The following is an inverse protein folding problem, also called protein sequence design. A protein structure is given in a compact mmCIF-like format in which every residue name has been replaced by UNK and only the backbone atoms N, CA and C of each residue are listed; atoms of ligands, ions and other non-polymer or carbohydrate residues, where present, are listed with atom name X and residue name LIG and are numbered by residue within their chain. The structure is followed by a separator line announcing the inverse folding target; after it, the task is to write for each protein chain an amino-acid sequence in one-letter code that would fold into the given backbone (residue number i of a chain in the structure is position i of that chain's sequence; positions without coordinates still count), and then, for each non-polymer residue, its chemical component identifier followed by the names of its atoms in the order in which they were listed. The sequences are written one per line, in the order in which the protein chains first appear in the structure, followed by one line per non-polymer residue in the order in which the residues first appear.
data_IF_786264046516
#
_entry.id   IF_786264046516
#
_cell.length_a   1.000
_cell.length_b   1.000
_cell.length_c   1.000
_cell.angle_alpha   90.00
_cell.angle_beta   90.00
_cell.angle_gamma   90.00
#
_symmetry.space_group_name_H-M   'P 1'
#
loop_
_entity.id
_entity.type
_entity.pdbx_description
1 polymer ?
#
# COMPACT_ATOMS: atom_id res chain seq x y z
N UNK A 1 14.15 -5.45 -14.97
CA UNK A 1 13.30 -5.47 -14.27
C UNK A 1 12.63 -6.79 -14.34
N UNK A 2 12.70 -7.70 -13.28
CA UNK A 2 12.25 -8.71 -13.54
C UNK A 2 10.96 -8.76 -12.49
N UNK A 3 9.68 -8.76 -13.55
CA UNK A 3 8.79 -8.88 -12.82
C UNK A 3 8.01 -10.17 -12.38
N UNK A 4 8.12 -10.48 -10.93
CA UNK A 4 7.96 -12.07 -10.55
C UNK A 4 6.73 -12.39 -10.26
N UNK A 5 5.97 -13.11 -11.31
CA UNK A 5 4.44 -13.79 -11.33
C UNK A 5 4.25 -13.97 -10.16
N UNK A 6 3.21 -14.27 -9.42
CA UNK A 6 3.03 -15.20 -8.10
C UNK A 6 3.27 -16.17 -8.38
N UNK A 7 3.78 -16.98 -7.41
CA UNK A 7 4.30 -18.38 -7.65
C UNK A 7 3.14 -19.55 -7.64
N UNK A 8 1.68 -19.36 -7.05
CA UNK A 8 0.73 -19.54 -7.70
C UNK A 8 -0.18 -20.24 -8.47
N UNK A 9 0.09 -19.03 -9.68
CA UNK A 9 -0.22 -19.07 -10.40
C UNK A 9 0.39 -19.56 -11.83
N UNK A 10 1.92 -18.96 -11.96
CA UNK A 10 2.99 -20.35 -12.51
C UNK A 10 3.13 -21.47 -12.29
N UNK A 11 2.44 -21.92 -10.72
CA UNK A 11 2.02 -23.59 -10.58
C UNK A 11 1.37 -24.60 -11.71
N UNK A 12 -0.16 -23.51 -11.58
CA UNK A 12 -1.16 -24.09 -12.08
C UNK A 12 -1.14 -24.27 -13.44
N UNK A 13 -0.41 -22.76 -14.43
CA UNK A 13 -0.56 -23.10 -15.55
C UNK A 13 0.46 -23.92 -16.12
N UNK A 14 1.64 -23.92 -15.46
CA UNK A 14 2.67 -25.04 -15.82
C UNK A 14 2.42 -26.53 -15.53
N UNK A 15 1.01 -26.44 -14.43
CA UNK A 15 0.65 -28.14 -14.27
C UNK A 15 -0.38 -28.42 -15.37
N UNK A 16 -0.98 -27.30 -15.69
CA UNK A 16 -2.31 -27.85 -17.47
C UNK A 16 -1.66 -28.09 -18.26
N UNK A 17 -0.36 -27.01 -18.63
CA UNK A 17 0.67 -26.93 -19.87
C UNK A 17 1.44 -28.75 -19.60
N UNK A 18 2.23 -29.20 -19.05
CA UNK A 18 2.42 -29.91 -18.62
C UNK A 18 0.80 -31.59 -18.88
N UNK A 19 0.43 -31.12 -18.47
CA UNK A 19 -1.06 -32.16 -18.34
C UNK A 19 -1.32 -32.59 -20.06
N UNK A 20 -1.53 -31.17 -20.77
CA UNK A 20 -1.93 -31.35 -22.02
C UNK A 20 -1.06 -32.04 -22.98
N UNK A 21 0.41 -31.39 -22.46
CA UNK A 21 1.09 -32.54 -23.47
C UNK A 21 1.38 -34.05 -23.10
N UNK A 22 1.03 -34.25 -22.12
CA UNK A 22 1.32 -35.41 -21.33
C UNK A 22 -0.46 -36.68 -22.31
N UNK A 23 -1.30 -35.42 -22.26
CA UNK A 23 -3.07 -36.03 -22.60
C UNK A 23 -2.48 -36.32 -24.40
N UNK A 24 -1.53 -35.59 -25.29
CA UNK A 24 -1.01 -35.34 -26.72
C UNK A 24 -0.36 -36.70 -27.01
N UNK A 25 0.94 -36.50 -25.79
CA UNK A 25 2.03 -38.05 -26.00
C UNK A 25 1.72 -39.18 -25.67
N UNK A 26 0.23 -39.01 -24.88
CA UNK A 26 -0.51 -40.38 -25.00
C UNK A 26 -1.10 -40.53 -25.68
N UNK A 27 -1.89 -40.06 -26.32
CA UNK A 27 -2.82 -39.97 -28.04
C UNK A 27 -2.33 -40.57 -28.98
N UNK A 28 -0.59 -40.02 -29.19
CA UNK A 28 0.26 -40.81 -30.21
C UNK A 28 0.60 -42.59 -29.69
N UNK A 29 0.64 -42.81 -28.44
CA UNK A 29 1.19 -43.57 -28.01
C UNK A 29 0.20 -44.42 -28.42
N UNK A 30 -0.99 -44.43 -27.80
CA UNK A 30 -2.36 -45.26 -27.92
C UNK A 30 -2.13 -45.48 -29.39
N UNK A 31 -2.49 -44.89 -29.96
CA UNK A 31 -2.92 -44.67 -31.74
C UNK A 31 -1.85 -45.55 -32.18
N UNK A 32 -0.18 -45.31 -32.13
CA UNK A 32 0.91 -46.30 -32.56
C UNK A 32 0.93 -47.65 -31.91
N UNK A 33 0.69 -48.08 -30.65
CA UNK A 33 -0.20 -49.61 -30.38
C UNK A 33 -1.02 -50.01 -31.04
N UNK A 34 -2.36 -49.35 -31.22
CA UNK A 34 -3.59 -49.74 -31.80
C UNK A 34 -3.30 -49.92 -33.60
N UNK A 35 -2.18 -48.94 -34.37
CA UNK A 35 -2.08 -48.68 -35.52
C UNK A 35 -1.20 -50.69 -35.70
N UNK A 36 0.04 -50.79 -34.98
CA UNK A 36 0.58 -51.70 -34.87
C UNK A 36 -0.51 -53.20 -34.73
N UNK A 37 -1.65 -52.88 -34.09
CA UNK A 37 -1.95 -54.64 -33.33
C UNK A 37 -2.91 -54.48 -34.52
N UNK A 38 -3.61 -53.58 -35.18
CA UNK A 38 -4.54 -53.98 -36.04
C UNK A 38 -4.11 -53.88 -37.42
N UNK A 39 -3.05 -53.35 -37.97
CA UNK A 39 -2.44 -53.24 -39.57
C UNK A 39 -0.97 -53.93 -39.34
N UNK A 40 -0.18 -54.25 -38.65
CA UNK A 40 0.47 -54.95 -38.30
C UNK A 40 1.94 -54.28 -38.94
N UNK A 41 1.66 -52.66 -38.77
CA UNK A 41 2.42 -52.02 -39.54
C UNK A 41 4.20 -52.06 -38.14
N UNK A 42 5.40 -51.62 -39.10
CA UNK A 42 6.42 -51.26 -38.15
C UNK A 42 6.27 -50.58 -36.91
N UNK A 43 7.25 -50.50 -35.56
CA UNK A 43 7.27 -49.49 -34.60
C UNK A 43 6.87 -47.88 -35.31
N UNK A 44 8.21 -47.47 -35.96
CA UNK A 44 8.06 -46.22 -36.55
C UNK A 44 6.94 -46.08 -37.42
N UNK A 45 6.79 -46.83 -37.92
CA UNK A 45 5.12 -46.40 -39.57
C UNK A 45 4.11 -46.09 -38.27
N UNK A 46 3.91 -47.09 -37.12
CA UNK A 46 2.87 -46.71 -36.44
C UNK A 46 3.18 -45.18 -35.61
N UNK A 47 4.05 -45.45 -35.00
CA UNK A 47 4.42 -43.90 -34.45
C UNK A 47 4.10 -42.30 -35.44
N UNK A 48 4.55 -42.62 -36.61
CA UNK A 48 4.31 -41.74 -37.69
C UNK A 48 3.03 -41.64 -38.44
N UNK A 49 2.55 -42.82 -38.31
CA UNK A 49 0.96 -42.35 -38.77
C UNK A 49 0.01 -41.65 -37.99
N UNK A 50 0.59 -42.47 -36.00
CA UNK A 50 -0.23 -42.00 -34.94
C UNK A 50 0.44 -40.76 -35.12
N UNK A 51 1.35 -39.44 -35.17
CA UNK A 51 1.60 -38.40 -34.73
C UNK A 51 1.46 -37.57 -35.89
N UNK A 52 1.30 -37.87 -37.43
CA UNK A 52 0.34 -37.40 -37.82
C UNK A 52 -1.02 -36.94 -38.21
N UNK A 53 -1.79 -38.31 -37.66
CA UNK A 53 -3.13 -38.20 -37.68
C UNK A 53 -3.48 -37.55 -36.24
N UNK A 54 -3.26 -37.68 -34.71
CA UNK A 54 -3.28 -36.61 -33.63
C UNK A 54 -2.81 -35.31 -34.03
N UNK A 55 -1.70 -34.63 -34.77
CA UNK A 55 -1.25 -33.70 -35.09
C UNK A 55 -2.08 -33.02 -36.36
N UNK A 56 -2.95 -33.90 -36.81
CA UNK A 56 -3.96 -33.40 -38.50
C UNK A 56 -2.65 -32.93 -39.53
N UNK A 57 -1.90 -33.57 -39.19
CA UNK A 57 -0.84 -32.91 -41.24
C UNK A 57 -1.29 -34.15 -41.81
N UNK A 58 -1.80 -35.62 -41.67
CA UNK A 58 -2.16 -36.20 -42.75
C UNK A 58 -1.71 -36.52 -43.88
N UNK A 59 -0.56 -36.57 -44.21
CA UNK A 59 0.01 -36.55 -45.60
C UNK A 59 -0.60 -37.68 -46.28
N UNK A 60 -1.13 -38.74 -46.07
CA UNK A 60 -1.76 -40.08 -46.34
C UNK A 60 -0.71 -41.17 -47.30
N UNK A 61 0.29 -40.73 -46.65
CA UNK A 61 1.83 -41.63 -47.48
C UNK A 61 1.69 -42.94 -46.77
N UNK A 62 1.03 -43.08 -45.92
CA UNK A 62 0.82 -44.30 -44.92
C UNK A 62 -0.77 -44.08 -44.23
N UNK A 63 -1.75 -45.11 -44.96
CA UNK A 63 -2.66 -44.94 -44.67
C UNK A 63 -3.79 -46.32 -44.21
N UNK A 64 -4.26 -46.85 -42.85
CA UNK A 64 -4.86 -48.19 -42.92
C UNK A 64 -5.74 -48.49 -43.93
N UNK A 65 -5.61 -49.59 -44.26
CA UNK A 65 -6.09 -50.68 -45.05
C UNK A 65 -7.09 -51.35 -45.16
N UNK A 66 -7.18 -52.16 -43.61
CA UNK A 66 -8.29 -52.90 -43.38
C UNK A 66 -9.46 -51.99 -42.66
N UNK A 67 -10.34 -52.71 -42.58
CA UNK A 67 -11.58 -52.15 -42.34
C UNK A 67 -11.87 -51.75 -40.43
N UNK A 68 -11.15 -52.50 -39.81
CA UNK A 68 -10.60 -51.94 -38.41
C UNK A 68 -9.88 -50.94 -38.30
N UNK A 69 -8.62 -50.99 -38.77
CA UNK A 69 -7.75 -49.86 -39.35
C UNK A 69 -8.24 -48.85 -40.00
N UNK A 70 -9.45 -48.23 -40.23
CA UNK A 70 -10.11 -47.44 -40.92
C UNK A 70 -11.23 -46.90 -39.72
N UNK A 71 -11.86 -47.97 -38.61
CA UNK A 71 -12.13 -47.61 -38.13
C UNK A 71 -12.07 -46.95 -36.83
N UNK A 72 -10.56 -47.49 -36.15
CA UNK A 72 -9.89 -47.28 -35.34
C UNK A 72 -9.03 -45.72 -35.96
N UNK A 73 -8.16 -45.28 -37.20
CA UNK A 73 -8.30 -44.19 -37.61
C UNK A 73 -9.20 -43.08 -37.49
N UNK A 74 -10.68 -43.16 -37.67
CA UNK A 74 -11.96 -42.44 -37.39
C UNK A 74 -11.84 -41.80 -35.38
N UNK A 75 -12.09 -43.14 -34.90
CA UNK A 75 -11.87 -42.64 -33.42
C UNK A 75 -10.76 -41.77 -33.23
N UNK A 76 -9.47 -42.02 -33.51
CA UNK A 76 -8.20 -41.29 -33.18
C UNK A 76 -8.28 -39.79 -33.93
N UNK A 77 -8.74 -39.59 -34.92
CA UNK A 77 -8.86 -38.58 -35.53
C UNK A 77 -9.90 -37.52 -34.55
N UNK A 78 -10.84 -38.34 -34.28
CA UNK A 78 -12.06 -37.59 -33.36
C UNK A 78 -11.67 -37.25 -32.25
N UNK A 79 -11.05 -37.87 -31.62
CA UNK A 79 -10.41 -37.77 -30.37
C UNK A 79 -8.95 -36.62 -30.46
N UNK A 80 -8.38 -37.39 -31.06
CA UNK A 80 -6.98 -36.34 -31.58
C UNK A 80 -7.16 -34.73 -31.69
N UNK A 81 -7.76 -34.73 -32.72
CA UNK A 81 -8.22 -33.15 -32.92
C UNK A 81 -8.37 -32.11 -31.99
N UNK A 82 -9.90 -33.35 -31.25
CA UNK A 82 -10.21 -32.65 -29.78
C UNK A 82 -9.06 -32.29 -28.76
N UNK A 83 -8.19 -33.37 -28.48
CA UNK A 83 -6.98 -33.19 -27.79
C UNK A 83 -6.05 -31.93 -28.21
N UNK A 84 -5.53 -32.02 -29.33
CA UNK A 84 -4.87 -31.21 -29.99
C UNK A 84 -5.02 -29.58 -30.22
N UNK A 85 -6.92 -29.30 -30.31
CA UNK A 85 -7.49 -28.13 -30.21
C UNK A 85 -7.11 -27.60 -28.52
N UNK A 86 -7.75 -28.27 -27.66
CA UNK A 86 -7.46 -28.48 -25.77
C UNK A 86 -6.09 -27.90 -25.44
N UNK A 87 -5.03 -28.65 -26.34
CA UNK A 87 -4.34 -27.94 -26.13
C UNK A 87 -3.70 -26.85 -26.43
N UNK A 88 -3.81 -26.82 -27.68
CA UNK A 88 -3.45 -24.96 -28.46
C UNK A 88 -4.32 -23.93 -27.68
N UNK A 89 -5.49 -24.42 -27.26
CA UNK A 89 -6.48 -23.30 -26.38
C UNK A 89 -5.61 -22.95 -24.85
N UNK A 90 -4.72 -24.22 -24.24
CA UNK A 90 -4.43 -23.99 -23.01
C UNK A 90 -2.86 -23.15 -23.49
N UNK A 91 -2.55 -23.53 -24.46
CA UNK A 91 -1.28 -22.56 -24.33
C UNK A 91 -1.57 -20.89 -25.02
N UNK A 92 -2.58 -20.71 -25.84
CA UNK A 92 -2.73 -19.56 -26.25
C UNK A 92 -3.30 -18.71 -24.43
N UNK A 93 -3.77 -19.54 -23.87
CA UNK A 93 -4.15 -19.07 -22.69
C UNK A 93 -3.48 -18.88 -21.75
N UNK A 94 -2.60 -19.55 -21.97
CA UNK A 94 -1.02 -19.39 -20.96
C UNK A 94 -0.50 -17.89 -21.48
N UNK A 95 -0.07 -18.05 -23.00
CA UNK A 95 0.60 -16.30 -24.23
C UNK A 95 -0.19 -15.46 -23.63
N UNK A 96 -1.58 -15.48 -23.66
CA UNK A 96 -2.31 -14.57 -23.35
C UNK A 96 -2.51 -13.79 -21.75
N UNK A 97 -2.66 -14.79 -20.87
CA UNK A 97 -2.55 -13.97 -19.76
C UNK A 97 -1.30 -13.54 -19.11
N UNK A 98 0.01 -14.15 -19.89
CA UNK A 98 1.18 -13.87 -18.98
C UNK A 98 1.37 -12.55 -19.46
N UNK A 99 1.37 -11.61 -20.47
CA UNK A 99 1.78 -10.47 -21.00
C UNK A 99 1.20 -9.26 -21.15
N UNK A 100 -0.34 -9.73 -21.14
CA UNK A 100 -1.41 -8.48 -21.68
C UNK A 100 -1.66 -8.01 -20.95
N UNK A 101 -2.52 -8.68 -20.04
CA UNK A 101 -2.95 -7.92 -18.73
C UNK A 101 -2.46 -7.56 -17.64
N UNK A 102 -1.02 -7.81 -17.37
CA UNK A 102 -0.14 -6.89 -16.92
C UNK A 102 0.74 -5.96 -17.48
N UNK A 103 0.61 -5.67 -18.46
CA UNK A 103 1.12 -4.32 -19.26
C UNK A 103 -0.06 -3.14 -19.38
N UNK A 104 -1.27 -3.82 -19.37
CA UNK A 104 -2.13 -3.00 -19.66
C UNK A 104 -2.91 -2.32 -18.45
N UNK A 105 -2.74 -3.35 -17.25
CA UNK A 105 -3.25 -3.10 -15.72
C UNK A 105 -2.03 -1.87 -15.25
N UNK A 106 -0.72 -2.05 -15.18
CA UNK A 106 -0.09 -1.57 -15.25
C UNK A 106 -0.04 0.31 -15.45
N UNK A 107 -0.16 0.29 -17.05
CA UNK A 107 -0.46 1.49 -17.95
C UNK A 107 -1.65 2.18 -17.23
N UNK A 108 -2.73 1.31 -17.32
CA UNK A 108 -3.95 1.60 -16.43
C UNK A 108 -3.74 2.38 -14.94
N UNK A 109 -2.94 1.67 -13.90
CA UNK A 109 -2.66 2.18 -13.01
C UNK A 109 -1.67 3.67 -12.94
N UNK A 110 -0.72 3.27 -14.04
CA UNK A 110 0.74 4.73 -13.96
C UNK A 110 -0.61 5.33 -14.53
N UNK A 111 -1.52 5.90 -15.39
CA UNK A 111 -2.43 6.95 -15.95
C UNK A 111 -3.60 7.72 -15.12
N UNK A 112 -3.57 6.78 -13.55
CA UNK A 112 -4.38 7.18 -12.70
C UNK A 112 -3.57 7.49 -11.78
N UNK A 113 -2.48 7.38 -11.75
CA UNK A 113 -1.33 8.21 -10.59
C UNK A 113 -1.32 9.38 -11.48
N UNK A 114 -1.09 9.34 -12.49
CA UNK A 114 -0.71 10.72 -13.13
C UNK A 114 -1.82 11.71 -13.24
N UNK A 115 -2.90 11.37 -12.97
CA UNK A 115 -3.69 12.53 -12.75
C UNK A 115 -4.45 13.02 -10.77
N UNK A 116 -3.32 12.34 -10.14
CA UNK A 116 -3.44 12.62 -8.65
C UNK A 116 -2.46 13.76 -8.78
N UNK A 117 -3.30 14.81 -7.96
CA UNK A 117 -2.61 16.38 -7.26
C UNK A 117 -2.81 16.37 -5.70
N UNK A 118 -2.65 16.67 -5.40
CA UNK A 118 -2.23 17.04 -3.85
C UNK A 118 -2.46 15.69 -2.52
N UNK A 119 -2.24 14.42 -3.36
CA UNK A 119 -2.22 13.31 -2.67
C UNK A 119 -1.09 13.01 -1.64
N UNK A 120 -1.15 11.73 -1.23
CA UNK A 120 -0.19 11.29 -0.24
C UNK A 120 0.73 10.35 -0.36
N UNK A 121 1.68 10.30 -0.28
CA UNK A 121 2.93 9.33 -1.02
C UNK A 121 3.25 8.60 0.38
N UNK A 122 3.13 7.19 0.43
CA UNK A 122 3.41 6.66 1.08
C UNK A 122 4.85 5.15 1.38
N UNK A 123 5.91 5.54 1.15
CA UNK A 123 7.14 4.66 1.08
C UNK A 123 7.44 3.82 2.31
N UNK A 124 6.68 2.26 1.55
CA UNK A 124 7.08 1.75 2.28
C UNK A 124 5.34 0.50 3.58
N UNK A 125 5.10 -0.34 2.80
CA UNK A 125 3.96 -1.02 3.76
C UNK A 125 4.50 -1.93 4.80
N UNK A 126 5.12 -1.50 5.40
CA UNK A 126 5.40 -2.41 6.88
C UNK A 126 4.84 -2.03 7.95
N UNK A 127 5.04 -2.89 8.93
CA UNK A 127 3.65 -2.54 9.91
C UNK A 127 3.41 -0.37 10.38
N UNK A 128 4.77 0.30 9.99
CA UNK A 128 4.24 2.03 10.21
C UNK A 128 3.06 2.34 9.45
N UNK A 129 4.18 2.02 7.88
CA UNK A 129 3.63 2.39 6.78
C UNK A 129 1.80 1.82 6.72
N UNK A 130 1.38 0.81 7.23
CA UNK A 130 0.25 0.27 7.13
C UNK A 130 -0.54 0.98 8.05
N UNK A 131 -0.16 1.28 8.82
CA UNK A 131 -1.43 2.55 10.08
C UNK A 131 -1.50 3.53 9.30
N UNK A 132 -0.63 3.94 9.06
CA UNK A 132 -0.31 5.28 8.18
C UNK A 132 -1.53 5.18 7.47
N UNK A 133 -1.31 4.19 6.27
CA UNK A 133 -2.13 4.30 5.08
C UNK A 133 -3.84 3.90 5.86
N UNK A 134 -4.30 3.23 6.25
CA UNK A 134 -5.29 2.85 7.35
C UNK A 134 -5.83 4.32 7.40
N UNK A 135 -4.81 4.93 8.14
CA UNK A 135 -5.49 6.59 9.07
C UNK A 135 -5.81 7.11 7.87
N UNK A 136 -4.87 7.33 6.40
CA UNK A 136 -5.18 8.11 5.14
C UNK A 136 -6.71 7.46 4.70
N UNK A 137 -6.83 5.69 4.90
CA UNK A 137 -8.39 5.49 4.24
C UNK A 137 -9.24 5.99 5.00
N UNK A 138 -9.47 6.10 6.55
CA UNK A 138 -10.36 6.34 6.76
C UNK A 138 -10.90 8.01 6.84
N UNK A 139 -9.82 8.59 6.52
CA UNK A 139 -9.70 9.87 6.51
C UNK A 139 -10.23 10.18 4.91
N UNK A 140 -10.29 9.42 3.89
CA UNK A 140 -10.66 9.15 2.74
C UNK A 140 -9.85 10.26 1.87
N UNK A 141 -8.74 10.36 1.95
CA UNK A 141 -7.69 11.09 1.54
C UNK A 141 -6.81 10.61 0.34
N UNK A 142 -6.39 10.85 -0.69
CA UNK A 142 -5.87 10.28 -1.79
C UNK A 142 -4.73 10.00 -1.47
N UNK A 143 -4.29 8.90 -1.85
CA UNK A 143 -3.01 8.55 -1.65
C UNK A 143 -1.92 7.19 -2.39
N UNK A 144 -0.77 7.22 -2.97
CA UNK A 144 -0.20 6.09 -2.95
C UNK A 144 1.31 5.38 -2.52
N UNK A 145 1.13 4.19 -2.74
CA UNK A 145 1.74 3.35 -1.44
C UNK A 145 3.40 2.90 -3.22
N UNK A 146 4.70 3.19 -2.13
CA UNK A 146 5.48 2.55 -2.92
C UNK A 146 6.01 1.60 -1.88
N UNK A 147 5.90 0.10 -2.76
CA UNK A 147 6.54 -1.02 -1.44
C UNK A 147 7.17 -2.20 -2.88
N UNK A 148 8.72 -2.21 -2.13
CA UNK A 148 9.27 -3.35 -3.14
C UNK A 148 8.65 -5.03 -2.78
N UNK A 149 7.82 -5.39 -1.78
CA UNK A 149 7.46 -6.67 -2.00
C UNK A 149 5.91 -7.23 -1.66
N UNK A 150 5.68 -7.14 -3.06
CA UNK A 150 4.06 -7.46 -3.30
C UNK A 150 3.05 -8.26 -2.12
N UNK A 151 3.94 -9.28 -1.40
CA UNK A 151 3.48 -10.12 -0.31
C UNK A 151 3.05 -9.17 0.59
N UNK A 152 3.06 -7.80 0.77
CA UNK A 152 2.46 -6.60 1.95
C UNK A 152 1.79 -6.17 1.18
N UNK A 153 1.15 -6.36 -0.18
CA UNK A 153 0.57 -5.71 -0.77
C UNK A 153 -0.34 -6.04 -1.01
N UNK A 154 -0.88 -7.88 -0.90
CA UNK A 154 -2.10 -8.12 -1.15
C UNK A 154 -3.72 -7.89 -0.49
N UNK A 155 -3.35 -7.78 1.11
CA UNK A 155 -4.22 -7.27 1.98
C UNK A 155 -4.87 -5.91 1.35
N UNK A 156 -3.80 -5.32 0.59
CA UNK A 156 -4.79 -3.57 0.33
C UNK A 156 -5.12 -3.98 -0.85
N UNK A 157 -5.20 -4.43 -1.93
CA UNK A 157 -5.36 -4.53 -3.19
C UNK A 157 -7.00 -4.71 -3.13
N UNK A 158 -7.80 -5.01 -2.38
CA UNK A 158 -8.72 -5.80 -1.95
C UNK A 158 -9.64 -4.01 -1.80
N UNK A 159 -9.01 -3.08 -1.25
CA UNK A 159 -9.21 -2.03 -0.61
C UNK A 159 -9.45 -0.77 -1.53
N UNK A 160 -9.25 -0.88 -2.74
CA UNK A 160 -8.96 -0.29 -4.48
C UNK A 160 -7.60 1.30 -3.98
N UNK A 161 -6.65 0.11 -3.35
CA UNK A 161 -5.64 1.42 -3.08
C UNK A 161 -4.52 1.62 -4.10
N UNK A 162 -4.20 2.58 -4.56
CA UNK A 162 -3.09 3.07 -5.31
C UNK A 162 -1.66 2.63 -5.54
N UNK A 163 -0.94 1.43 -5.84
CA UNK A 163 0.46 0.75 -4.97
C UNK A 163 1.26 0.98 -6.63
N UNK A 164 2.16 1.45 -6.39
CA UNK A 164 3.73 0.99 -7.04
C UNK A 164 4.48 0.19 -6.61
N UNK A 165 4.40 -1.08 -7.13
CA UNK A 165 5.69 -2.41 -6.53
C UNK A 165 7.04 -1.84 -7.28
N UNK A 166 8.55 -0.93 -5.92
CA UNK A 166 9.36 -0.99 -6.21
C UNK A 166 10.03 -0.65 -5.45
N UNK A 167 11.17 -0.29 -6.08
CA UNK A 167 12.21 0.72 -4.84
C UNK A 167 12.05 1.80 -4.51
N UNK A 168 11.53 2.65 -3.07
CA UNK A 168 11.13 3.70 -2.82
C UNK A 168 12.08 4.95 -3.00
N UNK A 169 13.62 4.18 -2.89
CA UNK A 169 14.57 4.74 -3.07
C UNK A 169 14.96 5.16 -4.39
N UNK A 170 14.58 4.87 -5.32
CA UNK A 170 14.30 4.78 -7.01
C UNK A 170 13.90 6.40 -7.26
N UNK A 171 14.58 7.44 -8.08
CA UNK A 171 13.96 8.22 -8.15
C UNK A 171 12.60 7.82 -9.14
N UNK A 172 12.65 7.19 -9.93
CA UNK A 172 11.71 7.40 -11.41
C UNK A 172 10.74 6.60 -10.43
N UNK A 173 10.29 5.86 -9.77
CA UNK A 173 9.46 5.33 -8.73
C UNK A 173 8.57 6.35 -8.02
N UNK A 174 9.59 7.52 -6.88
CA UNK A 174 9.15 8.84 -6.95
C UNK A 174 8.63 9.59 -7.69
N UNK A 175 8.76 9.78 -8.96
CA UNK A 175 8.61 10.54 -10.38
C UNK A 175 6.78 9.52 -10.81
N UNK A 176 6.96 8.54 -10.73
CA UNK A 176 5.46 7.82 -11.29
C UNK A 176 4.56 7.85 -10.21
N UNK A 177 5.39 7.74 -9.16
CA UNK A 177 4.38 7.87 -7.66
C UNK A 177 3.80 9.13 -7.85
N UNK A 178 4.64 10.71 -8.20
CA UNK A 178 3.77 11.84 -8.62
C UNK A 178 4.16 12.72 -7.50
N UNK A 179 5.34 12.64 -6.77
CA UNK A 179 6.08 13.38 -5.86
C UNK A 179 6.48 14.93 -6.03
N UNK A 180 6.22 15.29 -7.26
CA UNK A 180 6.31 16.82 -7.56
C UNK A 180 5.30 17.34 -7.21
N UNK A 181 3.99 16.57 -7.56
CA UNK A 181 2.51 17.07 -7.41
C UNK A 181 1.91 16.49 -5.74
N UNK A 182 2.47 15.43 -5.19
CA UNK A 182 2.09 15.17 -3.85
C UNK A 182 2.12 16.60 -3.10
N UNK A 183 1.13 16.12 -1.98
CA UNK A 183 0.93 17.15 -0.61
C UNK A 183 1.79 16.49 0.83
N UNK A 184 2.38 15.61 0.39
CA UNK A 184 3.03 14.81 1.65
C UNK A 184 3.60 13.67 1.13
N UNK A 185 4.42 13.46 2.02
CA UNK A 185 5.13 12.12 1.61
C UNK A 185 6.06 11.49 3.05
N UNK A 186 5.72 10.03 3.42
CA UNK A 186 5.90 9.51 4.67
C UNK A 186 7.19 8.51 4.21
N UNK A 187 8.04 8.95 4.68
CA UNK A 187 9.50 7.89 4.51
C UNK A 187 9.34 6.58 5.23
N UNK A 188 9.13 5.45 5.63
CA UNK A 188 8.68 4.46 6.15
C UNK A 188 9.18 3.14 6.27
N UNK A 189 10.29 3.05 5.40
CA UNK A 189 11.03 2.05 5.54
C UNK A 189 11.59 1.23 6.45
N UNK A 190 12.45 0.30 6.65
CA UNK A 190 13.08 -0.80 7.66
C UNK A 190 14.20 0.00 7.91
N UNK A 191 14.75 0.67 7.15
CA UNK A 191 16.19 0.99 7.42
C UNK A 191 16.46 2.67 7.29
N UNK A 192 17.23 2.95 8.01
CA UNK A 192 17.56 4.54 8.59
C UNK A 192 18.31 5.42 6.62
N UNK A 193 19.24 4.68 6.45
CA UNK A 193 19.99 5.01 5.11
C UNK A 193 18.71 5.25 4.02
N UNK A 194 18.08 3.74 3.96
CA UNK A 194 17.16 4.15 2.76
C UNK A 194 15.86 5.39 3.06
N UNK A 195 15.56 5.59 4.19
CA UNK A 195 14.91 6.53 4.50
C UNK A 195 15.62 8.03 4.30
N UNK A 196 16.88 8.32 4.80
CA UNK A 196 17.36 9.40 4.59
C UNK A 196 17.36 9.34 2.75
N UNK A 197 17.84 8.70 2.47
CA UNK A 197 17.52 8.71 0.71
C UNK A 197 16.47 9.07 0.01
N UNK A 198 15.09 8.55 0.12
CA UNK A 198 14.28 8.93 0.42
C UNK A 198 13.51 10.61 0.11
N UNK A 199 14.39 10.69 1.52
CA UNK A 199 13.90 11.82 2.12
C UNK A 199 14.93 12.99 1.07
N UNK A 200 16.24 12.86 0.79
CA UNK A 200 16.77 13.52 0.18
C UNK A 200 16.60 13.56 -1.39
N UNK A 201 16.01 12.74 -1.98
CA UNK A 201 15.56 12.34 -3.40
C UNK A 201 14.23 13.00 -3.58
N UNK A 202 13.45 12.94 -2.44
CA UNK A 202 11.62 13.58 -2.50
C UNK A 202 11.88 14.89 -2.51
N UNK A 203 12.74 15.26 -1.92
CA UNK A 203 13.14 16.88 -1.07
C UNK A 203 13.44 18.00 -2.72
N UNK A 204 14.26 17.05 -3.32
CA UNK A 204 15.39 17.89 -4.74
C UNK A 204 14.33 17.51 -5.36
N UNK A 205 13.17 16.94 -5.82
CA UNK A 205 12.51 16.72 -6.64
C UNK A 205 11.02 17.51 -6.36
N UNK A 206 11.15 17.48 -5.21
CA UNK A 206 9.78 18.89 -4.50
C UNK A 206 10.20 19.71 -3.46
N UNK A 207 10.77 21.09 -3.62
CA UNK A 207 11.08 21.50 -2.63
C UNK A 207 10.21 22.10 -0.87
N UNK A 208 8.73 21.87 -1.55
CA UNK A 208 7.94 22.31 -0.78
C UNK A 208 6.85 21.50 -0.42
N UNK A 209 7.37 19.59 -0.62
CA UNK A 209 6.76 18.52 -0.17
C UNK A 209 6.94 18.68 1.17
N UNK A 210 5.46 18.94 2.39
CA UNK A 210 5.91 17.75 3.20
C UNK A 210 6.46 16.80 3.65
N UNK A 211 7.21 16.48 4.43
CA UNK A 211 7.94 15.14 4.23
C UNK A 211 7.96 14.93 5.90
N UNK A 212 7.71 13.49 6.65
CA UNK A 212 7.81 13.21 7.15
C UNK A 212 8.74 11.52 7.61
N UNK A 213 9.43 11.32 8.17
CA UNK A 213 10.54 10.13 8.05
C UNK A 213 10.31 9.25 9.30
N UNK A 214 10.46 8.30 9.21
CA UNK A 214 10.45 7.18 10.50
C UNK A 214 12.25 7.09 10.75
N UNK A 215 12.32 7.18 12.00
CA UNK A 215 13.73 7.02 12.43
C UNK A 215 13.99 5.57 13.35
N UNK A 216 14.18 4.83 12.94
CA UNK A 216 14.61 3.33 13.67
C UNK A 216 15.45 3.58 14.92
N UNK A 217 16.50 3.92 14.80
CA UNK A 217 17.33 4.79 15.38
C UNK A 217 17.49 6.08 15.90
N UNK A 218 17.76 6.52 16.95
CA UNK A 218 17.35 7.98 17.50
C UNK A 218 18.25 8.73 16.60
N UNK A 219 19.74 8.26 16.73
CA UNK A 219 20.70 8.55 15.99
C UNK A 219 20.49 9.27 14.58
N UNK A 220 19.68 8.68 14.16
CA UNK A 220 19.33 8.96 12.67
C UNK A 220 18.22 10.24 12.71
N UNK A 221 18.05 10.69 14.00
CA UNK A 221 16.83 11.76 13.67
C UNK A 221 17.42 12.98 12.76
N UNK A 222 19.06 13.83 13.26
CA UNK A 222 19.30 14.67 13.11
C UNK A 222 19.75 14.84 12.06
N UNK A 223 19.98 13.57 10.78
CA UNK A 223 20.52 12.97 9.75
C UNK A 223 19.42 13.18 8.50
N UNK A 224 17.70 12.58 8.96
CA UNK A 224 16.62 12.61 8.67
C UNK A 224 16.77 13.88 8.01
N UNK A 225 16.22 14.53 9.33
CA UNK A 225 16.11 16.60 9.53
C UNK A 225 17.08 17.38 8.38
N UNK A 226 18.24 17.09 8.46
CA UNK A 226 19.25 17.77 7.22
C UNK A 226 19.43 17.38 5.86
N UNK A 227 18.89 15.89 5.79
CA UNK A 227 17.98 15.40 4.28
C UNK A 227 16.97 16.15 4.38
N UNK A 228 16.03 16.93 4.96
CA UNK A 228 14.88 17.97 4.49
C UNK A 228 13.65 17.58 5.05
N UNK A 229 13.73 16.61 5.97
CA UNK A 229 12.07 16.00 6.87
C UNK A 229 11.98 17.09 7.45
N UNK A 230 10.44 17.68 7.34
CA UNK A 230 10.27 18.46 8.09
C UNK A 230 9.70 17.72 10.06
N UNK A 231 9.63 16.61 9.41
CA UNK A 231 9.44 15.91 10.56
C UNK A 231 9.96 14.76 10.56
N UNK A 232 10.33 14.29 11.73
CA UNK A 232 11.00 12.52 12.46
C UNK A 232 10.10 12.20 13.25
N UNK A 233 9.93 10.45 12.89
CA UNK A 233 8.90 10.30 14.24
C UNK A 233 9.76 8.91 14.43
N UNK A 234 10.47 8.39 15.68
CA UNK A 234 10.66 7.33 16.26
C UNK A 234 10.03 5.75 16.66
N UNK A 235 8.91 5.75 16.51
CA UNK A 235 7.95 4.63 16.78
C UNK A 235 8.24 4.04 18.00
N UNK A 236 9.30 3.12 17.68
CA UNK A 236 9.75 2.32 18.64
C UNK A 236 10.40 2.82 19.96
N UNK A 237 10.77 4.48 19.87
CA UNK A 237 11.48 4.97 21.08
C UNK A 237 10.22 5.61 21.96
N UNK A 238 9.20 6.16 20.62
CA UNK A 238 7.89 6.36 21.89
C UNK A 238 7.35 5.44 22.27
N UNK A 239 7.18 4.46 21.62
CA UNK A 239 6.45 2.66 21.83
C UNK A 239 6.81 2.44 23.51
N UNK A 240 8.17 2.14 23.38
CA UNK A 240 8.68 1.97 24.49
C UNK A 240 9.00 3.01 25.76
N UNK A 241 9.04 4.33 25.40
CA UNK A 241 9.05 5.27 26.77
C UNK A 241 7.38 4.99 27.16
N UNK A 242 6.07 5.10 26.36
CA UNK A 242 5.04 4.87 26.67
C UNK A 242 4.69 3.68 27.49
N UNK A 243 5.42 2.48 27.24
CA UNK A 243 5.41 0.95 27.97
C UNK A 243 6.10 1.23 29.26
N UNK A 244 7.61 1.97 29.10
CA UNK A 244 8.08 2.10 30.60
C UNK A 244 7.07 2.80 31.41
N UNK A 245 6.72 4.18 30.63
CA UNK A 245 5.58 4.79 31.78
C UNK A 245 4.57 4.31 32.44
N UNK A 246 3.56 3.35 31.88
CA UNK A 246 2.58 2.53 31.83
C UNK A 246 3.11 1.46 33.20
N UNK A 247 4.16 0.87 32.99
CA UNK A 247 4.86 -0.07 33.98
C UNK A 247 5.27 0.52 35.58
N UNK A 248 5.49 1.79 35.00
CA UNK A 248 6.39 2.65 36.48
C UNK A 248 5.18 3.92 37.26
N UNK A 249 4.48 4.28 36.38
CA UNK A 249 3.75 5.37 36.35
C UNK A 249 2.04 4.88 35.81
N UNK A 250 1.10 3.56 36.24
CA UNK A 250 0.26 3.23 35.37
C UNK A 250 -1.26 3.95 36.06
N UNK A 251 -1.52 4.78 36.68
CA UNK A 251 -2.62 5.63 37.16
C UNK A 251 -2.19 7.27 36.24
N UNK A 252 -0.99 7.78 35.74
CA UNK A 252 -0.62 8.58 34.78
C UNK A 252 -0.59 8.34 33.38
N UNK A 253 -0.05 7.18 33.09
CA UNK A 253 -0.51 6.35 31.49
C UNK A 253 -1.76 6.25 31.45
N UNK A 254 -2.75 5.63 32.43
CA UNK A 254 -4.25 5.51 32.11
C UNK A 254 -5.20 7.30 32.17
N UNK A 255 -4.36 8.05 32.95
CA UNK A 255 -5.06 9.20 32.77
C UNK A 255 -5.01 10.23 31.26
N UNK A 256 -3.33 10.14 30.86
CA UNK A 256 -2.93 10.36 29.74
C UNK A 256 -3.90 9.85 28.29
N UNK A 257 -3.89 8.30 28.21
CA UNK A 257 -4.11 7.66 27.24
C UNK A 257 -5.82 7.98 27.00
N UNK A 258 -6.57 8.00 28.33
CA UNK A 258 -8.23 8.64 28.72
C UNK A 258 -8.47 9.62 27.60
N UNK A 259 -7.35 10.94 27.87
CA UNK A 259 -7.35 12.08 27.34
C UNK A 259 -6.90 11.67 25.62
N UNK A 260 -6.17 11.28 25.16
CA UNK A 260 -5.89 10.83 24.08
C UNK A 260 -6.92 10.40 22.94
N UNK A 261 -7.52 9.00 24.08
CA UNK A 261 -8.78 8.86 23.23
C UNK A 261 -10.14 9.06 23.16
N UNK A 262 -10.13 10.54 23.93
CA UNK A 262 -11.56 11.50 24.20
C UNK A 262 -12.31 10.90 25.08
N UNK A 263 -12.37 9.34 25.46
CA UNK A 263 -13.01 8.64 26.66
C UNK A 263 -13.03 9.36 27.56
N UNK A 264 -12.33 10.75 28.39
CA UNK A 264 -13.36 11.35 29.27
C UNK A 264 -13.84 12.52 28.77
N UNK A 265 -14.29 13.11 27.56
CA UNK A 265 -14.73 13.84 26.98
C UNK A 265 -14.07 14.90 27.38
N UNK A 266 -12.73 15.12 27.52
CA UNK A 266 -11.95 16.07 27.49
C UNK A 266 -10.82 16.79 26.36
N UNK A 267 -10.84 17.95 25.75
CA UNK A 267 -9.92 18.06 24.42
C UNK A 267 -9.10 19.22 25.10
N UNK A 268 -7.50 19.00 24.24
CA UNK A 268 -7.08 20.23 24.64
C UNK A 268 -7.03 20.94 23.16
N UNK A 269 -7.26 22.44 23.13
CA UNK A 269 -7.42 23.41 22.36
C UNK A 269 -6.64 24.40 22.34
N UNK A 270 -6.08 24.70 21.90
CA UNK A 270 -5.30 26.31 21.07
C UNK A 270 -6.22 27.14 20.80
N UNK A 271 -6.40 28.33 21.35
CA UNK A 271 -6.93 29.61 21.38
C UNK A 271 -6.68 30.95 21.27
N UNK A 272 -6.75 31.01 20.00
CA UNK A 272 -5.65 32.37 19.67
C UNK A 272 -6.46 33.70 20.20
N UNK A 273 -5.89 34.76 20.71
CA UNK A 273 -6.47 35.99 21.14
C UNK A 273 -6.31 37.17 20.26
N UNK A 274 -7.05 37.69 19.81
CA UNK A 274 -6.84 38.59 18.74
C UNK A 274 -7.76 39.82 19.94
N UNK A 275 -7.39 41.13 18.89
CA UNK A 275 -7.74 42.72 19.28
C UNK A 275 -8.67 42.75 19.82
N UNK A 276 -10.10 42.04 19.48
CA UNK A 276 -11.06 42.18 19.32
C UNK A 276 -11.96 41.07 20.08
N UNK A 277 -11.01 40.13 20.90
CA UNK A 277 -11.95 39.39 21.58
C UNK A 277 -12.13 39.92 22.85
N UNK A 278 -12.99 39.18 23.52
CA UNK A 278 -13.70 39.76 24.63
C UNK A 278 -12.42 39.22 25.78
N UNK A 279 -11.97 38.74 25.78
CA UNK A 279 -10.64 38.23 26.64
C UNK A 279 -9.14 39.00 27.04
N UNK A 280 -8.90 39.87 25.32
CA UNK A 280 -8.01 40.34 25.44
C UNK A 280 -8.01 41.96 26.52
N UNK A 281 -6.74 41.99 27.25
CA UNK A 281 -6.25 42.95 28.10
C UNK A 281 -7.16 42.36 29.71
N UNK A 282 -7.85 41.69 29.56
CA UNK A 282 -8.15 41.22 31.03
C UNK A 282 -7.57 40.09 32.07
N UNK A 283 -7.55 40.41 33.20
CA UNK A 283 -6.44 39.48 33.89
C UNK A 283 -7.65 38.16 34.18
N UNK A 284 -6.99 36.87 33.99
CA UNK A 284 -7.40 35.59 33.63
C UNK A 284 -8.07 34.89 34.64
N UNK A 285 -8.36 35.57 36.41
CA UNK A 285 -9.45 35.61 37.25
C UNK A 285 -10.69 36.38 37.28
N UNK A 286 -10.33 37.34 35.95
CA UNK A 286 -11.56 38.14 35.50
C UNK A 286 -12.22 37.52 34.04
N UNK A 287 -11.99 36.61 34.07
CA UNK A 287 -12.54 35.86 32.87
C UNK A 287 -13.59 34.94 33.24
N UNK A 288 -14.78 34.51 32.43
CA UNK A 288 -15.21 33.37 32.71
C UNK A 288 -14.75 32.26 32.85
N UNK A 289 -13.62 31.63 31.77
CA UNK A 289 -12.98 30.59 31.64
C UNK A 289 -13.60 29.42 32.54
N UNK A 290 -12.74 29.50 33.63
CA UNK A 290 -13.18 28.64 35.35
C UNK A 290 -14.32 28.60 35.62
N UNK A 291 -14.95 29.50 35.80
CA UNK A 291 -16.08 29.90 36.66
C UNK A 291 -17.48 29.48 35.78
N UNK A 292 -17.66 29.65 34.11
CA UNK A 292 -19.08 29.06 33.47
C UNK A 292 -18.64 28.04 32.76
N UNK A 293 -17.25 28.33 31.78
CA UNK A 293 -16.59 27.35 30.97
C UNK A 293 -16.53 25.93 31.47
N UNK A 294 -16.05 26.24 32.75
CA UNK A 294 -15.01 24.60 33.67
C UNK A 294 -13.86 24.81 32.94
N UNK A 295 -12.98 25.40 31.95
CA UNK A 295 -12.01 25.20 31.29
C UNK A 295 -10.76 25.65 32.47
N UNK A 296 -10.07 24.87 32.28
CA UNK A 296 -8.53 25.01 32.85
C UNK A 296 -7.44 25.62 31.70
N UNK A 297 -6.71 26.43 31.96
CA UNK A 297 -5.48 27.11 30.84
C UNK A 297 -4.36 26.84 31.39
N UNK A 298 -3.70 25.67 30.80
CA UNK A 298 -2.80 24.85 31.44
C UNK A 298 -1.38 26.24 31.11
N UNK A 299 -1.72 26.63 29.47
CA UNK A 299 -0.75 27.55 29.50
C UNK A 299 -1.11 29.03 28.12
N UNK A 300 -0.19 29.92 28.33
CA UNK A 300 -0.37 30.72 27.61
C UNK A 300 1.12 30.87 26.80
N UNK A 301 0.89 30.88 25.69
CA UNK A 301 2.10 31.19 24.68
C UNK A 301 2.18 32.22 23.99
N UNK A 302 2.74 33.50 24.30
CA UNK A 302 3.11 34.90 24.11
C UNK A 302 3.50 34.93 22.77
N UNK A 303 3.17 36.17 21.90
CA UNK A 303 3.57 36.44 20.91
C UNK A 303 4.87 36.32 20.39
N UNK A 304 5.50 36.58 21.37
CA UNK A 304 7.13 36.55 21.30
C UNK A 304 7.71 34.97 21.26
N UNK A 305 6.83 33.99 21.81
CA UNK A 305 6.92 32.70 21.35
C UNK A 305 6.96 32.15 23.07
N UNK A 306 7.17 33.14 23.86
CA UNK A 306 7.34 32.33 25.46
C UNK A 306 6.60 31.87 26.03
N UNK A 307 6.62 30.55 26.70
CA UNK A 307 5.74 29.80 27.20
C UNK A 307 5.81 29.70 28.40
N UNK A 308 4.20 30.91 29.29
CA UNK A 308 3.83 30.85 30.87
C UNK A 308 2.96 29.36 30.99
N UNK A 309 3.54 29.09 31.10
CA UNK A 309 2.84 27.47 31.84
C UNK A 309 2.29 27.77 33.40
N UNK A 310 1.05 27.42 33.68
CA UNK A 310 0.15 26.98 34.55
C UNK A 310 0.03 28.96 34.82
N UNK A 311 -0.66 29.18 34.47
CA UNK A 311 -0.84 30.83 35.10
C UNK A 311 -1.63 31.13 35.85
N UNK A 312 -1.20 31.81 36.60
CA UNK A 312 -1.93 32.41 37.69
C UNK A 312 -3.51 33.45 37.37
N UNK A 313 -4.59 33.64 38.62
CA UNK A 313 -5.58 34.43 38.19
C UNK A 313 -4.81 35.94 37.93
N UNK A 314 -4.01 36.49 38.34
CA UNK A 314 -3.59 38.03 38.12
C UNK A 314 -2.69 38.03 36.86
N UNK A 315 -2.73 36.71 35.33
CA UNK A 315 -1.87 37.00 34.65
C UNK A 315 -2.95 37.52 33.79
N UNK A 316 -2.46 38.72 32.74
CA UNK A 316 -3.10 39.23 32.02
C UNK A 316 -3.16 38.28 30.32
N UNK A 317 -4.06 38.31 30.04
CA UNK A 317 -3.99 37.85 28.47
C UNK A 317 -3.75 39.27 27.61
N UNK A 318 -2.93 38.79 26.51
CA UNK A 318 -2.63 40.13 25.82
C UNK A 318 -3.25 39.20 24.40
N UNK A 319 -3.39 40.89 23.66
CA UNK A 319 -3.64 40.43 22.09
C UNK A 319 -2.18 39.94 21.47
N UNK A 320 -2.84 38.96 20.41
CA UNK A 320 -1.43 38.01 20.14
C UNK A 320 -1.34 36.52 20.66
N UNK A 321 -1.71 36.70 22.42
CA UNK A 321 -1.44 35.20 22.91
C UNK A 321 -2.22 34.13 22.26
N UNK A 322 -1.59 33.09 22.56
CA UNK A 322 -2.45 31.48 22.10
C UNK A 322 -2.76 30.69 23.95
N UNK A 323 -3.80 31.05 24.16
CA UNK A 323 -4.28 30.16 25.42
C UNK A 323 -3.95 28.73 24.62
N UNK A 324 -3.85 27.88 25.49
CA UNK A 324 -3.68 26.20 25.68
C UNK A 324 -4.55 26.07 26.74
N UNK A 325 -5.89 25.26 26.65
CA UNK A 325 -6.81 24.90 27.22
C UNK A 325 -7.16 23.68 27.34
N UNK A 326 -7.80 23.11 28.34
CA UNK A 326 -8.10 22.05 28.59
C UNK A 326 -10.04 21.65 29.16
N UNK A 327 -10.29 20.83 28.91
CA UNK A 327 -12.08 21.17 29.34
C UNK A 327 -12.84 20.15 28.39
N UNK A 328 -13.95 20.05 28.62
CA UNK A 328 -14.88 19.58 28.05
C UNK A 328 -15.28 19.62 26.69
N UNK A 329 -15.11 18.68 25.58
CA UNK A 329 -15.42 19.11 24.13
C UNK A 329 -16.68 20.28 24.01
N UNK A 330 -17.45 19.92 24.92
CA UNK A 330 -18.66 21.21 24.18
C UNK A 330 -18.34 22.76 24.85
N UNK A 331 -17.63 22.85 26.26
CA UNK A 331 -17.09 23.98 26.57
C UNK A 331 -16.20 24.21 25.60
N UNK A 332 -14.89 23.76 25.26
CA UNK A 332 -13.97 24.17 24.03
C UNK A 332 -14.81 25.05 23.01
N UNK A 333 -15.70 24.15 22.14
CA UNK A 333 -16.53 24.27 21.65
C UNK A 333 -17.14 25.78 21.60
N UNK A 334 -17.62 25.90 22.69
CA UNK A 334 -17.99 26.91 23.51
C UNK A 334 -17.52 28.01 22.91
N UNK A 335 -16.40 28.12 23.53
CA UNK A 335 -15.29 29.27 23.77
C UNK A 335 -14.78 29.64 22.73
N UNK A 336 -14.46 28.64 21.72
CA UNK A 336 -14.49 28.55 20.11
C UNK A 336 -15.58 29.70 19.46
N UNK A 337 -16.66 29.40 19.76
CA UNK A 337 -17.46 30.37 18.89
C UNK A 337 -17.67 31.93 19.76
N UNK A 338 -17.38 32.04 21.10
CA UNK A 338 -17.19 33.59 21.26
C UNK A 338 -15.76 33.81 21.36
N UNK A 339 -14.83 33.02 20.82
CA UNK A 339 -13.60 34.26 20.50
C UNK A 339 -13.67 34.77 19.07
N UNK A 340 -14.09 34.14 18.42
CA UNK A 340 -14.95 34.58 17.05
C UNK A 340 -15.20 35.81 16.93
N UNK A 341 -16.34 36.22 17.94
CA UNK A 341 -17.05 37.35 17.80
C UNK A 341 -16.01 38.72 18.06
#
# INVERSE_FOLDING_TARGET
MRISIPQAFQTITGRRLLFAAFVVIGMIVVGAVGFRAIEGFSWLDSFYTSAQTVTTVGYGDLAPVSTGGRVFAILLMLTGVGTVLYALTVLAQAVIQSELIEAYSLRRKLKDMEKLHGHYIVCGAGRVGRRIIRNLQRQELPFVIIESDERKLSDLESEGSRFLIGDATSEANLLAAGVERARGLAACLADDAANVYVVLTARGLNPGLHIVARAVEEQAEPTLIRAGANRVVAPTIIGSQSMARALLKPAIADFMDSIVAETLDLVFEEIAIDATSDYAGKLLKDTNLMSELSLIVVAIRRKDGELTFHPNGDTLIDDGDLLIVIGKAESVKRLVEMSKK
#
